data_IF_795965389249
#
_entry.id   IF_795965389249
#
_cell.length_a   1.000
_cell.length_b   1.000
_cell.length_c   1.000
_cell.angle_alpha   90.00
_cell.angle_beta   90.00
_cell.angle_gamma   90.00
#
_symmetry.space_group_name_H-M   'P 1'
#
loop_
_entity.id
_entity.type
_entity.pdbx_description
1 polymer ?
#
# COMPACT_ATOMS: atom_id res chain seq x y z
N UNK A 1 34.49 29.72 -17.25
CA UNK A 1 33.75 28.23 -16.96
C UNK A 1 33.33 27.41 -15.65
N UNK A 2 34.92 27.58 -14.99
CA UNK A 2 34.68 26.36 -13.59
C UNK A 2 33.03 26.88 -12.43
N UNK A 3 32.96 28.05 -12.85
CA UNK A 3 31.26 28.26 -11.52
C UNK A 3 30.21 27.92 -12.30
N UNK A 4 30.11 27.56 -13.82
CA UNK A 4 28.87 27.58 -14.48
C UNK A 4 28.45 25.71 -14.05
N UNK A 5 29.95 24.84 -14.64
CA UNK A 5 30.09 22.95 -13.66
C UNK A 5 29.06 23.38 -12.45
N UNK A 6 29.60 23.50 -11.60
CA UNK A 6 29.61 23.50 -10.40
C UNK A 6 27.90 23.90 -9.95
N UNK A 7 27.45 25.11 -10.44
CA UNK A 7 25.82 25.18 -10.41
C UNK A 7 24.92 24.29 -11.08
N UNK A 8 25.24 23.83 -12.39
CA UNK A 8 24.45 22.63 -12.94
C UNK A 8 24.81 21.21 -12.11
N UNK A 9 25.52 20.81 -11.80
CA UNK A 9 25.88 19.93 -10.92
C UNK A 9 24.96 19.84 -9.82
N UNK A 10 25.04 21.31 -8.58
CA UNK A 10 24.10 21.31 -8.01
C UNK A 10 22.94 21.15 -8.30
N UNK A 11 22.24 22.10 -9.32
CA UNK A 11 20.70 21.95 -9.39
C UNK A 11 20.90 20.00 -9.71
N UNK A 12 21.65 19.41 -10.66
CA UNK A 12 21.20 18.26 -10.95
C UNK A 12 20.93 17.41 -9.84
N UNK A 13 22.05 17.17 -8.12
CA UNK A 13 21.67 16.61 -7.04
C UNK A 13 20.81 16.94 -6.50
N UNK A 14 20.08 18.43 -6.55
CA UNK A 14 18.77 18.91 -5.71
C UNK A 14 17.90 18.25 -6.89
N UNK A 15 17.52 18.47 -7.95
CA UNK A 15 16.54 17.43 -9.04
C UNK A 15 16.30 15.81 -8.80
N UNK A 16 17.77 15.31 -8.74
CA UNK A 16 17.15 13.79 -8.45
C UNK A 16 16.56 13.08 -6.80
N UNK A 17 16.74 14.38 -5.60
CA UNK A 17 16.03 14.51 -4.70
C UNK A 17 14.35 14.26 -5.09
N UNK A 18 14.30 14.63 -5.84
CA UNK A 18 12.64 15.09 -6.09
C UNK A 18 11.73 14.09 -6.62
N UNK A 19 12.65 12.75 -7.20
CA UNK A 19 12.08 11.67 -7.65
C UNK A 19 11.86 10.90 -6.42
N UNK A 20 11.73 11.07 -5.04
CA UNK A 20 11.26 10.17 -3.90
C UNK A 20 10.50 10.45 -3.17
N UNK A 21 9.64 9.96 -2.58
CA UNK A 21 8.59 10.20 -2.30
C UNK A 21 9.04 9.34 -0.80
N UNK A 22 8.67 9.59 0.29
CA UNK A 22 8.32 9.13 1.44
C UNK A 22 7.27 8.62 1.81
N UNK A 23 6.90 7.15 2.31
CA UNK A 23 6.29 6.70 2.63
C UNK A 23 5.79 5.98 4.04
N UNK A 24 4.79 6.08 5.13
CA UNK A 24 4.99 5.49 5.80
C UNK A 24 4.23 4.08 5.68
N UNK A 25 4.89 2.63 5.97
CA UNK A 25 4.46 1.48 5.97
C UNK A 25 4.80 0.57 7.18
N UNK A 26 4.25 -0.70 6.87
CA UNK A 26 4.40 -1.66 7.82
C UNK A 26 5.49 -2.74 7.51
N UNK A 27 6.51 -3.50 7.94
CA UNK A 27 6.97 -4.20 7.54
C UNK A 27 6.39 -5.75 7.64
N UNK A 28 5.99 -6.33 6.31
CA UNK A 28 5.24 -7.76 5.98
C UNK A 28 5.54 -8.45 7.08
N UNK A 29 6.33 -8.39 7.71
CA UNK A 29 6.52 -9.69 9.14
C UNK A 29 5.90 -9.08 9.84
N UNK A 30 5.68 -7.91 10.30
CA UNK A 30 4.74 -7.79 11.29
C UNK A 30 2.98 -7.91 11.00
N UNK A 31 2.91 -7.48 9.71
CA UNK A 31 1.86 -7.90 8.73
C UNK A 31 0.92 -9.38 9.49
N UNK A 32 2.03 -10.18 8.91
CA UNK A 32 1.52 -11.71 8.95
C UNK A 32 1.70 -12.19 10.53
N UNK A 33 2.06 -10.91 11.65
CA UNK A 33 2.52 -11.63 12.78
C UNK A 33 0.70 -11.12 13.65
N UNK A 34 -0.10 -10.19 12.47
CA UNK A 34 -1.49 -9.68 13.03
C UNK A 34 -2.04 -10.62 12.13
N UNK A 35 -2.04 -11.15 11.50
CA UNK A 35 -3.07 -11.93 10.75
C UNK A 35 -2.83 -13.06 11.36
N UNK A 36 -1.78 -13.71 12.16
CA UNK A 36 -1.55 -15.18 12.37
C UNK A 36 -2.29 -14.83 13.99
N UNK A 37 -1.88 -13.68 14.80
CA UNK A 37 -2.89 -13.43 16.02
C UNK A 37 -4.42 -13.52 15.67
N UNK A 38 -4.56 -13.15 14.50
CA UNK A 38 -6.15 -12.97 14.38
C UNK A 38 -6.53 -14.25 13.60
N UNK A 39 -5.69 -15.21 13.41
CA UNK A 39 -6.16 -16.67 13.35
C UNK A 39 -6.28 -17.48 14.08
N UNK A 40 -5.33 -16.85 15.45
CA UNK A 40 -5.58 -17.69 16.79
C UNK A 40 -6.58 -17.44 17.91
N UNK A 41 -7.00 -15.89 17.36
CA UNK A 41 -8.09 -15.59 17.97
C UNK A 41 -9.67 -16.16 17.98
N UNK A 42 -9.23 -15.91 16.29
CA UNK A 42 -10.90 -17.11 15.42
C UNK A 42 -10.59 -18.65 15.81
N UNK A 43 -9.63 -18.87 16.24
CA UNK A 43 -9.46 -20.45 16.95
C UNK A 43 -9.80 -20.44 18.06
N UNK A 44 -9.49 -19.61 18.81
CA UNK A 44 -10.16 -19.34 20.49
C UNK A 44 -11.79 -19.35 20.44
N UNK A 45 -12.33 -18.49 19.68
CA UNK A 45 -13.66 -18.53 19.14
C UNK A 45 -14.22 -20.06 18.74
N UNK A 46 -13.71 -20.94 18.35
CA UNK A 46 -13.86 -22.50 18.11
C UNK A 46 -14.18 -21.98 16.39
N UNK A 47 -13.65 -21.70 15.57
CA UNK A 47 -13.11 -21.21 14.35
C UNK A 47 -11.87 -21.85 14.09
N UNK A 48 -11.99 -23.02 13.69
CA UNK A 48 -10.16 -23.49 12.93
C UNK A 48 -10.29 -23.11 11.38
N UNK A 49 -8.80 -22.54 11.35
CA UNK A 49 -8.28 -22.59 9.81
C UNK A 49 -8.58 -23.49 8.75
N UNK A 50 -9.46 -23.47 7.69
CA UNK A 50 -9.64 -24.71 6.92
C UNK A 50 -9.58 -24.68 5.58
N UNK A 51 -8.47 -22.80 5.37
CA UNK A 51 -8.16 -22.88 3.71
C UNK A 51 -7.45 -21.23 4.04
N UNK A 52 -6.27 -21.33 2.90
CA UNK A 52 -6.32 -19.96 2.81
C UNK A 52 -5.97 -20.19 0.86
N UNK A 53 -5.75 -18.69 0.54
CA UNK A 53 -6.10 -18.54 -0.83
C UNK A 53 -5.13 -16.87 -1.27
N UNK A 54 -4.26 -16.82 -2.00
CA UNK A 54 -3.78 -15.21 -2.09
C UNK A 54 -3.99 -15.02 -4.11
N UNK A 55 -4.47 -13.95 -4.02
CA UNK A 55 -4.42 -13.66 -5.83
C UNK A 55 -4.12 -12.05 -5.46
N UNK A 56 -3.23 -11.38 -6.86
CA UNK A 56 -3.05 -10.46 -7.57
C UNK A 56 -3.32 -9.65 -8.44
N UNK A 57 -4.00 -9.09 -8.69
CA UNK A 57 -4.45 -8.27 -9.25
C UNK A 57 -4.36 -6.68 -9.42
N UNK A 58 -4.36 -6.18 -10.00
CA UNK A 58 -4.91 -4.46 -10.68
C UNK A 58 -6.33 -4.14 -9.79
N UNK A 59 -6.28 -3.57 -8.47
CA UNK A 59 -7.70 -2.87 -8.57
C UNK A 59 -7.35 -1.82 -7.80
N UNK A 60 -8.94 -1.28 -6.86
CA UNK A 60 -8.32 0.11 -6.16
C UNK A 60 -8.41 -0.51 -4.90
N UNK A 61 -7.78 0.33 -4.22
CA UNK A 61 -7.64 0.39 -3.07
C UNK A 61 -7.54 1.25 -2.05
N UNK A 62 -8.27 1.70 -1.18
CA UNK A 62 -7.60 3.06 -0.04
C UNK A 62 -6.62 3.09 0.56
N UNK A 63 -5.71 4.16 0.10
CA UNK A 63 -4.12 4.58 0.81
C UNK A 63 -5.00 5.09 1.99
N UNK A 64 -5.75 5.78 2.39
CA UNK A 64 -5.90 6.66 3.42
C UNK A 64 -7.24 7.75 3.52
N UNK A 65 -7.71 7.65 4.66
CA UNK A 65 -9.06 8.19 4.96
C UNK A 65 -8.36 9.43 5.65
N UNK A 66 -9.17 10.61 5.43
CA UNK A 66 -8.90 12.00 6.20
C UNK A 66 -9.75 12.78 6.54
N UNK A 67 -10.17 13.31 7.23
CA UNK A 67 -11.53 14.37 7.78
C UNK A 67 -10.87 15.97 8.18
N UNK A 68 -11.29 16.80 7.19
CA UNK A 68 -10.91 17.86 7.58
C UNK A 68 -12.01 18.68 8.35
N UNK A 69 -12.22 19.79 8.72
CA UNK A 69 -13.51 20.85 9.55
C UNK A 69 -13.88 21.73 8.11
N UNK A 70 -12.94 21.68 7.25
CA UNK A 70 -13.52 22.63 6.02
C UNK A 70 -13.68 22.17 4.59
N UNK A 71 -12.84 20.48 4.67
CA UNK A 71 -13.10 20.27 3.48
C UNK A 71 -13.80 18.18 3.40
N UNK A 72 -14.62 18.22 5.11
CA UNK A 72 -14.92 17.29 5.41
C UNK A 72 -14.67 15.71 5.28
N UNK A 73 -15.04 14.66 4.52
CA UNK A 73 -14.45 13.27 4.49
C UNK A 73 -13.81 13.16 2.93
N UNK A 74 -12.41 12.47 3.16
CA UNK A 74 -11.55 12.63 1.68
C UNK A 74 -10.70 11.67 1.94
N UNK A 75 -11.27 10.70 0.91
CA UNK A 75 -10.24 9.20 0.70
C UNK A 75 -9.51 9.19 -0.59
N UNK A 76 -8.44 8.76 -0.13
CA UNK A 76 -7.28 8.72 -1.18
C UNK A 76 -7.41 7.40 -1.90
N UNK A 77 -7.76 7.25 -3.22
CA UNK A 77 -8.03 5.85 -3.78
C UNK A 77 -6.48 5.76 -4.52
N UNK A 78 -6.07 4.59 -4.71
CA UNK A 78 -5.30 4.29 -6.03
C UNK A 78 -5.48 2.92 -6.47
N UNK A 79 -5.08 3.01 -7.77
CA UNK A 79 -5.64 1.98 -8.79
C UNK A 79 -3.92 1.02 -9.01
N UNK A 80 -3.27 0.31 -8.46
CA UNK A 80 -2.52 -0.45 -8.35
C UNK A 80 -2.58 -1.76 -8.23
N UNK A 81 -1.56 -3.00 -8.15
CA UNK A 81 -1.80 -4.13 -8.25
C UNK A 81 -1.82 -4.38 -6.65
N UNK A 82 -3.25 -5.13 -6.16
CA UNK A 82 -3.23 -5.35 -5.41
C UNK A 82 -3.60 -6.87 -4.71
N UNK A 83 -2.89 -7.41 -3.49
CA UNK A 83 -2.68 -8.88 -3.38
C UNK A 83 -3.88 -8.74 -2.03
N UNK A 84 -4.78 -9.97 -2.58
CA UNK A 84 -5.76 -10.42 -1.53
C UNK A 84 -5.58 -11.78 -0.97
N UNK A 85 -5.53 -11.51 0.11
CA UNK A 85 -5.36 -13.18 0.79
C UNK A 85 -6.65 -13.04 1.18
N UNK A 86 -7.58 -13.96 1.07
CA UNK A 86 -8.67 -14.74 2.10
C UNK A 86 -8.54 -16.20 2.81
N UNK A 87 -9.38 -16.16 3.99
CA UNK A 87 -9.01 -16.91 4.82
C UNK A 87 -10.59 -17.98 5.58
N UNK A 88 -10.19 -19.13 5.60
CA UNK A 88 -11.80 -19.54 5.81
C UNK A 88 -11.28 -20.39 6.65
N UNK A 89 -12.27 -20.13 7.29
CA UNK A 89 -12.61 -21.04 8.80
C UNK A 89 -13.64 -22.09 8.63
N UNK A 90 -13.70 -23.21 9.98
CA UNK A 90 -14.67 -23.76 10.09
C UNK A 90 -15.12 -24.55 11.30
N UNK A 91 -16.52 -24.62 12.33
CA UNK A 91 -16.49 -24.98 13.32
C UNK A 91 -16.53 -26.21 13.88
N UNK A 92 -16.63 -27.02 14.44
CA UNK A 92 -16.62 -28.29 14.92
C UNK A 92 -18.18 -28.56 14.61
N UNK A 93 -19.57 -27.60 14.21
CA UNK A 93 -20.77 -27.96 13.63
C UNK A 93 -21.07 -27.88 12.01
N UNK A 94 -20.09 -27.29 11.77
CA UNK A 94 -19.54 -27.39 10.56
C UNK A 94 -20.12 -25.82 9.76
N UNK A 95 -20.40 -24.76 10.43
CA UNK A 95 -20.22 -23.24 9.99
C UNK A 95 -19.16 -23.20 9.59
N UNK A 96 -18.93 -22.35 7.98
CA UNK A 96 -18.21 -21.72 7.82
C UNK A 96 -18.08 -19.86 7.89
N UNK A 97 -16.98 -19.54 7.98
CA UNK A 97 -16.93 -18.08 8.10
C UNK A 97 -15.48 -18.06 6.68
N UNK A 98 -15.61 -16.87 6.17
CA UNK A 98 -14.44 -15.98 5.61
C UNK A 98 -14.04 -15.01 5.46
N UNK A 99 -12.54 -14.35 5.70
CA UNK A 99 -12.55 -13.18 5.32
C UNK A 99 -11.56 -12.91 4.08
N UNK A 100 -11.72 -11.63 3.96
CA UNK A 100 -10.37 -11.44 2.31
C UNK A 100 -9.89 -10.27 3.09
N UNK A 101 -8.66 -10.08 2.67
CA UNK A 101 -7.57 -8.86 3.16
C UNK A 101 -7.55 -8.41 1.77
N UNK A 102 -7.14 -7.21 1.83
CA UNK A 102 -6.67 -6.83 0.77
C UNK A 102 -5.68 -5.78 1.15
N UNK A 103 -4.24 -6.04 0.56
CA UNK A 103 -3.13 -4.67 1.03
C UNK A 103 -1.99 -4.87 -0.53
N UNK A 104 -1.71 -3.81 -0.23
CA UNK A 104 -0.93 -3.01 -1.05
C UNK A 104 0.75 -3.10 -1.06
N UNK A 105 1.22 -3.92 -1.49
CA UNK A 105 2.74 -4.59 -1.32
C UNK A 105 4.07 -3.46 -1.88
N UNK A 106 4.89 -3.47 -0.94
CA UNK A 106 6.09 -2.82 -1.16
C UNK A 106 7.59 -3.42 -1.28
N UNK A 107 8.42 -3.85 -2.42
CA UNK A 107 9.61 -4.05 -2.33
C UNK A 107 10.45 -2.61 -2.20
N UNK A 108 11.43 -3.02 -1.85
CA UNK A 108 12.59 -2.26 -1.45
C UNK A 108 13.72 -3.12 -2.91
N UNK A 109 14.28 -1.53 -3.15
CA UNK A 109 15.74 -2.91 -3.90
C UNK A 109 16.47 -3.78 -3.44
N UNK A 110 16.76 -3.56 -2.25
CA UNK A 110 16.84 -5.00 -0.91
C UNK A 110 16.14 -6.05 -1.19
N UNK A 111 15.10 -6.26 -1.67
CA UNK A 111 13.98 -7.08 -1.32
C UNK A 111 13.16 -6.87 -0.06
N UNK A 112 13.10 -6.28 0.51
CA UNK A 112 12.25 -6.03 1.69
C UNK A 112 11.27 -5.85 1.19
N UNK A 113 10.35 -6.28 1.79
CA UNK A 113 8.93 -6.11 1.98
C UNK A 113 7.72 -5.38 2.95
N UNK A 114 7.31 -4.69 2.57
CA UNK A 114 6.20 -3.70 3.58
C UNK A 114 4.50 -3.24 2.36
N UNK A 115 3.93 -3.85 3.73
CA UNK A 115 2.84 -3.15 3.47
C UNK A 115 2.43 -1.64 3.66
N UNK A 116 1.71 -1.05 2.40
CA UNK A 116 1.74 0.28 2.14
C UNK A 116 -0.41 0.76 2.87
N UNK A 117 -0.56 -0.49 2.44
CA UNK A 117 -2.04 -0.16 3.03
C UNK A 117 -2.82 -1.59 2.75
N UNK A 118 -3.62 -1.43 4.10
CA UNK A 118 -4.24 -3.02 4.17
C UNK A 118 -5.82 -2.61 4.78
N UNK A 119 -6.69 -3.77 4.02
CA UNK A 119 -8.02 -3.51 4.58
C UNK A 119 -8.71 -4.62 4.61
N UNK A 120 -10.03 -4.99 5.66
CA UNK A 120 -10.83 -5.95 5.63
C UNK A 120 -11.52 -5.44 4.16
N UNK A 121 -11.12 -6.27 3.19
CA UNK A 121 -12.49 -6.34 1.91
C UNK A 121 -13.88 -7.05 1.67
N UNK A 122 -13.51 -8.21 2.65
CA UNK A 122 -14.81 -8.37 2.76
C UNK A 122 -14.87 -9.62 3.70
N UNK A 123 -15.99 -9.75 4.42
CA UNK A 123 -16.67 -10.89 5.54
C UNK A 123 -17.87 -11.52 5.39
N UNK A 124 -17.85 -13.20 5.12
CA UNK A 124 -18.89 -13.53 5.19
C UNK A 124 -19.13 -15.03 6.15
N UNK A 125 -19.76 -15.16 6.42
CA UNK A 125 -20.32 -16.54 7.28
C UNK A 125 -21.24 -17.22 6.71
N UNK A 126 -21.53 -18.26 7.11
CA UNK A 126 -22.56 -19.21 6.74
C UNK A 126 -23.92 -19.23 7.30
N UNK A 127 -23.99 -18.93 8.75
CA UNK A 127 -24.93 -18.71 9.75
C UNK A 127 -24.70 -17.38 10.04
N UNK A 128 -26.00 -16.53 9.99
CA UNK A 128 -26.27 -15.44 10.45
C UNK A 128 -26.38 -15.20 11.75
N UNK A 129 -26.40 -15.98 12.86
CA UNK A 129 -25.92 -15.85 14.54
C UNK A 129 -23.87 -16.02 14.80
N UNK A 130 -23.55 -16.21 14.22
CA UNK A 130 -22.20 -15.72 14.09
C UNK A 130 -21.70 -14.70 13.35
N UNK A 131 -22.50 -13.63 12.84
CA UNK A 131 -21.95 -12.23 11.99
C UNK A 131 -21.71 -11.56 13.16
N UNK A 132 -22.29 -11.24 14.02
CA UNK A 132 -21.60 -10.08 15.25
C UNK A 132 -20.46 -10.51 15.48
N UNK A 133 -19.57 -11.99 15.82
CA UNK A 133 -18.75 -12.47 16.77
C UNK A 133 -18.03 -12.31 15.87
N UNK A 134 -18.13 -12.63 14.40
CA UNK A 134 -17.22 -13.08 13.26
C UNK A 134 -17.06 -12.23 12.62
N UNK A 135 -17.62 -11.11 12.27
CA UNK A 135 -17.77 -10.20 10.97
C UNK A 135 -18.43 -8.65 11.60
N UNK A 136 -18.61 -8.53 12.71
CA UNK A 136 -19.21 -7.27 13.05
C UNK A 136 -17.92 -6.62 13.75
N UNK A 137 -18.27 -5.48 13.97
CA UNK A 137 -17.40 -4.19 14.65
C UNK A 137 -16.46 -4.53 15.66
N UNK A 138 -16.30 -5.26 16.59
CA UNK A 138 -15.69 -6.23 17.62
C UNK A 138 -15.11 -7.73 16.94
N UNK A 139 -15.10 -7.59 15.93
CA UNK A 139 -14.23 -8.99 15.17
C UNK A 139 -12.73 -8.67 15.62
N UNK A 140 -11.97 -9.81 15.67
CA UNK A 140 -10.61 -10.17 15.83
C UNK A 140 -10.03 -9.35 13.97
N UNK A 141 -10.64 -9.70 13.28
CA UNK A 141 -10.50 -9.17 11.85
C UNK A 141 -9.97 -7.42 11.71
N UNK A 142 -10.91 -6.66 12.24
CA UNK A 142 -10.41 -5.33 12.19
C UNK A 142 -9.37 -4.99 13.02
N UNK A 143 -8.29 -6.03 13.51
CA UNK A 143 -6.78 -5.52 14.17
C UNK A 143 -5.86 -5.11 13.11
N UNK A 144 -6.33 -6.07 11.84
CA UNK A 144 -5.80 -5.57 10.83
C UNK A 144 -5.94 -3.76 9.90
N UNK A 145 -6.97 -3.46 10.20
CA UNK A 145 -7.36 -2.13 9.66
C UNK A 145 -6.48 -0.68 10.76
N UNK A 146 -6.27 -1.52 12.07
CA UNK A 146 -5.90 -0.67 12.94
C UNK A 146 -3.81 -0.76 13.37
N UNK A 147 -3.61 -1.43 12.20
CA UNK A 147 -2.15 -1.61 12.44
C UNK A 147 -1.38 -0.57 12.25
N UNK A 148 -0.40 0.06 13.06
CA UNK A 148 0.12 1.25 13.02
C UNK A 148 0.85 0.76 11.84
N UNK A 149 1.29 2.32 11.05
CA UNK A 149 2.33 2.10 10.49
C UNK A 149 3.73 3.14 11.10
N UNK A 150 4.75 1.77 11.33
CA UNK A 150 5.92 1.90 12.10
C UNK A 150 7.06 2.67 11.45
N UNK A 151 7.46 2.56 9.91
CA UNK A 151 8.27 2.53 9.18
C UNK A 151 8.21 3.84 8.31
N UNK A 152 9.14 4.51 7.96
CA UNK A 152 9.33 5.20 7.00
C UNK A 152 10.32 4.70 5.74
N UNK A 153 9.85 4.69 4.98
CA UNK A 153 10.26 4.05 3.56
C UNK A 153 10.61 5.11 2.58
N UNK A 154 11.79 5.40 1.78
CA UNK A 154 11.67 5.68 0.69
C UNK A 154 11.48 5.12 -0.85
N UNK A 155 10.08 5.75 -1.14
CA UNK A 155 9.94 4.49 -2.31
C UNK A 155 10.07 5.75 -3.43
N UNK A 156 10.36 5.03 -4.95
CA UNK A 156 10.43 5.77 -5.74
C UNK A 156 9.11 5.85 -6.96
N UNK A 157 8.63 7.42 -7.15
CA UNK A 157 7.62 7.92 -7.51
C UNK A 157 7.86 7.74 -8.94
N UNK A 158 6.86 6.73 -9.69
CA UNK A 158 6.87 6.61 -10.72
C UNK A 158 6.68 7.85 -11.61
N UNK A 159 5.68 8.20 -11.65
CA UNK A 159 5.12 9.64 -12.08
C UNK A 159 5.76 10.68 -12.21
N UNK A 160 6.45 11.19 -10.84
CA UNK A 160 7.49 11.78 -10.76
C UNK A 160 8.94 12.08 -11.94
N UNK A 161 8.95 10.44 -11.38
CA UNK A 161 10.32 10.18 -12.84
C UNK A 161 9.93 9.99 -13.86
N UNK A 162 8.77 9.74 -14.44
CA UNK A 162 7.88 10.06 -15.78
C UNK A 162 8.40 11.28 -16.27
N UNK A 163 7.60 11.98 -15.28
CA UNK A 163 7.56 13.73 -15.61
C UNK A 163 9.04 14.19 -15.97
N UNK A 164 9.60 14.20 -14.93
CA UNK A 164 10.97 14.62 -15.50
C UNK A 164 11.90 13.98 -16.81
N UNK A 165 11.60 12.89 -17.07
CA UNK A 165 12.62 11.88 -17.63
C UNK A 165 11.98 12.87 -19.25
N UNK A 166 10.88 13.00 -19.21
CA UNK A 166 10.22 13.76 -20.46
C UNK A 166 10.33 15.38 -20.57
N UNK A 167 10.79 15.54 -19.22
CA UNK A 167 11.14 17.70 -19.09
C UNK A 167 12.54 17.56 -19.53
N UNK A 168 13.48 16.51 -19.54
CA UNK A 168 14.55 16.92 -19.41
C UNK A 168 14.44 16.36 -20.80
N UNK A 169 14.10 15.58 -21.88
CA UNK A 169 14.71 15.43 -23.47
C UNK A 169 13.42 16.79 -24.06
N UNK A 170 12.55 17.44 -23.64
CA UNK A 170 12.18 18.73 -24.13
C UNK A 170 13.08 19.85 -23.64
N UNK A 171 13.62 20.26 -22.67
CA UNK A 171 14.30 21.02 -22.55
C UNK A 171 15.47 20.79 -22.90
N UNK A 172 16.57 19.34 -23.01
CA UNK A 172 17.76 19.63 -24.12
C UNK A 172 17.72 20.17 -25.45
N UNK A 173 15.87 19.29 -25.84
CA UNK A 173 15.95 19.86 -27.34
C UNK A 173 15.51 20.83 -27.46
N UNK A 174 15.04 21.80 -26.45
CA UNK A 174 14.97 24.02 -26.62
C UNK A 174 16.31 24.44 -26.55
N UNK A 175 17.62 23.93 -25.92
CA UNK A 175 18.45 24.46 -25.50
C UNK A 175 19.35 23.96 -27.05
N UNK A 176 19.19 22.86 -27.65
CA UNK A 176 19.92 22.46 -29.03
C UNK A 176 19.22 23.43 -30.01
N UNK A 177 18.08 23.86 -30.17
CA UNK A 177 17.41 24.55 -30.95
C UNK A 177 17.45 25.73 -31.14
N UNK A 178 17.92 26.75 -29.68
CA UNK A 178 18.97 27.99 -29.46
C UNK A 178 19.80 27.92 -29.64
N UNK A 179 20.82 26.89 -29.48
CA UNK A 179 22.13 27.08 -29.89
C UNK A 179 21.95 27.05 -31.40
N UNK A 180 21.47 25.92 -32.12
CA UNK A 180 21.66 26.21 -33.95
C UNK A 180 20.46 27.71 -34.24
N UNK A 181 20.36 28.48 -33.50
CA UNK A 181 19.55 29.65 -34.03
C UNK A 181 20.72 30.75 -33.70
N UNK A 182 21.58 30.71 -33.07
CA UNK A 182 22.93 31.81 -32.04
C UNK A 182 24.23 31.56 -33.84
N UNK A 183 24.27 30.86 -34.50
CA UNK A 183 25.31 30.88 -35.59
C UNK A 183 24.42 31.14 -36.94
#
# INVERSE_FOLDING_TARGET
>A
MKKSCLFLCLAALIWFSSCMDTKYVTKKTTFDQVISQVSDEMSQQGFNLSGSSSETKNDLIVLRTSYTEEGGYGTELANNYVTRDTYRFTNAIGHSMSYTVSYLLRETKKGEQYVDAAEIAACEVSDPSDYEKMCGSNSPIYQVNAMEKDQMIKVRNGRKTFYLASGLTLGGLVLLLMGAMAH
#
